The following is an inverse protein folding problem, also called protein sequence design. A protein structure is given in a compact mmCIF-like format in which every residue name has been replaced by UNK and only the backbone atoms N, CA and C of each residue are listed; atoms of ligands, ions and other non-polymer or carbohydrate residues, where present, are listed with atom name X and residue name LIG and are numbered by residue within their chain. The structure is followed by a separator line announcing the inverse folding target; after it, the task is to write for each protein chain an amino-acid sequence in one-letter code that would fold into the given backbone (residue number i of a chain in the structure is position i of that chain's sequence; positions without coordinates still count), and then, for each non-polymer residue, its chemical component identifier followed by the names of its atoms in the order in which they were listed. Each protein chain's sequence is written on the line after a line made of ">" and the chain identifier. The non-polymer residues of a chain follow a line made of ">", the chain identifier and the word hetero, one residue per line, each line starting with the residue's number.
data_IF_993679905324
#
_entry.id   IF_993679905324
#
_cell.length_a   1.000
_cell.length_b   1.000
_cell.length_c   1.000
_cell.angle_alpha   90.00
_cell.angle_beta   90.00
_cell.angle_gamma   90.00
#
_symmetry.space_group_name_H-M   'P 1'
#
loop_
_entity.id
_entity.type
_entity.pdbx_description
1 polymer ?
#
# COMPACT_ATOMS: atom_id res chain seq x y z
N UNK A 1 -18.77 -76.46 4.98
CA UNK A 1 -19.55 -74.97 4.62
C UNK A 1 -19.76 -74.08 5.97
N UNK A 2 -19.06 -73.69 6.55
CA UNK A 2 -19.08 -72.77 7.72
C UNK A 2 -19.01 -71.26 7.42
N UNK A 3 -19.95 -70.82 7.85
CA UNK A 3 -20.99 -69.38 7.70
C UNK A 3 -20.35 -67.87 8.41
N UNK A 4 -19.14 -68.43 9.10
CA UNK A 4 -18.75 -67.85 10.28
C UNK A 4 -17.17 -67.21 9.82
N UNK A 5 -16.71 -67.10 8.78
CA UNK A 5 -15.72 -66.43 8.36
C UNK A 5 -16.07 -64.87 7.43
N UNK A 6 -17.11 -64.50 7.33
CA UNK A 6 -18.00 -63.55 6.64
C UNK A 6 -17.88 -62.37 7.33
N UNK A 7 -18.32 -62.15 8.86
CA UNK A 7 -18.06 -61.21 9.55
C UNK A 7 -16.93 -60.83 10.40
N UNK A 8 -15.83 -60.81 9.85
CA UNK A 8 -14.79 -60.00 10.29
C UNK A 8 -13.84 -59.38 9.40
N UNK A 9 -14.35 -59.18 8.39
CA UNK A 9 -13.43 -58.20 7.16
C UNK A 9 -14.56 -57.04 7.24
N UNK A 10 -15.73 -56.86 7.40
CA UNK A 10 -16.60 -55.36 7.00
C UNK A 10 -16.03 -54.50 8.56
N UNK A 11 -15.72 -54.76 9.42
CA UNK A 11 -15.48 -54.26 11.04
C UNK A 11 -14.08 -53.50 11.04
N UNK A 12 -12.90 -53.80 10.33
CA UNK A 12 -12.06 -53.34 10.28
C UNK A 12 -12.08 -52.04 9.06
N UNK A 13 -13.07 -51.96 8.10
CA UNK A 13 -12.76 -51.05 7.02
C UNK A 13 -13.81 -49.43 7.22
N UNK A 14 -14.69 -49.31 8.30
CA UNK A 14 -15.28 -48.42 8.90
C UNK A 14 -13.90 -47.48 9.80
N UNK A 15 -13.25 -48.15 10.32
CA UNK A 15 -12.41 -47.45 11.59
C UNK A 15 -11.61 -46.94 10.40
N UNK A 16 -10.99 -46.82 9.87
CA UNK A 16 -9.99 -45.98 8.72
C UNK A 16 -10.38 -44.72 7.77
N UNK A 17 -12.05 -44.85 8.31
CA UNK A 17 -12.19 -43.37 7.77
C UNK A 17 -12.75 -42.71 8.41
N UNK A 18 -12.45 -42.74 9.82
CA UNK A 18 -12.37 -41.46 11.15
C UNK A 18 -11.25 -40.91 10.96
N UNK A 19 -9.86 -41.10 10.68
CA UNK A 19 -8.64 -40.70 10.77
C UNK A 19 -8.12 -39.90 9.57
N UNK A 20 -9.24 -39.53 8.62
CA UNK A 20 -8.82 -38.73 7.95
C UNK A 20 -9.83 -37.63 8.08
N UNK A 21 -9.93 -36.72 9.43
CA UNK A 21 -9.95 -35.94 9.85
C UNK A 21 -9.48 -34.79 9.11
N UNK A 22 -10.08 -33.79 8.41
CA UNK A 22 -9.07 -32.52 7.74
C UNK A 22 -8.47 -32.16 9.02
N UNK A 23 -7.26 -32.33 9.09
CA UNK A 23 -6.54 -30.70 10.01
C UNK A 23 -6.38 -29.82 10.07
N UNK A 24 -7.19 -29.40 9.51
CA UNK A 24 -7.64 -27.83 9.02
C UNK A 24 -8.22 -26.63 9.76
N UNK A 25 -8.64 -27.59 11.06
CA UNK A 25 -9.23 -26.95 12.31
C UNK A 25 -8.69 -26.10 13.37
N UNK A 26 -7.50 -27.03 13.25
CA UNK A 26 -6.20 -26.81 14.42
C UNK A 26 -5.47 -25.82 14.18
N UNK A 27 -4.86 -25.45 12.72
CA UNK A 27 -4.52 -24.13 12.34
C UNK A 27 -5.39 -22.76 12.40
N UNK A 28 -6.25 -23.08 12.25
CA UNK A 28 -6.77 -21.35 12.20
C UNK A 28 -7.05 -21.49 13.43
N UNK A 29 -7.04 -22.22 14.63
CA UNK A 29 -7.43 -21.65 15.98
C UNK A 29 -6.58 -21.34 16.73
N UNK A 30 -5.04 -21.67 15.78
CA UNK A 30 -3.72 -21.43 16.47
C UNK A 30 -2.95 -20.42 15.85
N UNK A 31 -3.59 -19.55 14.93
CA UNK A 31 -3.25 -18.21 14.24
C UNK A 31 -3.72 -17.14 14.72
N UNK A 32 -4.86 -17.27 14.93
CA UNK A 32 -5.86 -16.45 15.83
C UNK A 32 -5.42 -15.75 17.76
N UNK A 33 -4.61 -17.34 18.19
CA UNK A 33 -4.55 -17.21 19.22
C UNK A 33 -3.13 -16.32 19.72
N UNK A 34 -2.16 -16.87 18.62
CA UNK A 34 -0.74 -15.96 18.37
C UNK A 34 -0.92 -14.23 18.43
N UNK A 35 -1.98 -14.17 17.22
CA UNK A 35 -2.06 -12.41 16.87
C UNK A 35 -2.99 -12.26 18.28
N UNK A 36 -3.96 -12.36 18.84
CA UNK A 36 -4.30 -12.39 19.88
C UNK A 36 -3.59 -12.03 21.19
N UNK A 37 -2.47 -12.94 21.60
CA UNK A 37 -1.51 -13.40 22.01
C UNK A 37 -0.43 -11.95 21.71
N UNK A 38 -0.04 -11.30 20.83
CA UNK A 38 0.82 -10.32 20.55
C UNK A 38 -0.15 -9.15 20.83
N UNK A 39 -1.18 -9.14 20.44
CA UNK A 39 -2.11 -7.52 20.43
C UNK A 39 -1.73 -7.59 22.30
N UNK A 40 -1.90 -8.75 23.31
CA UNK A 40 -1.77 -8.51 24.84
C UNK A 40 -0.83 -7.84 25.16
N UNK A 41 0.43 -8.48 24.33
CA UNK A 41 2.10 -7.97 24.47
C UNK A 41 2.16 -6.49 24.23
N UNK A 42 1.45 -5.87 22.75
CA UNK A 42 1.66 -5.00 22.21
C UNK A 42 1.27 -3.95 23.43
N UNK A 43 -0.27 -4.31 23.95
CA UNK A 43 -0.88 -3.16 24.82
C UNK A 43 -0.13 -2.85 26.04
N UNK A 44 0.82 -4.39 27.07
CA UNK A 44 1.75 -4.48 28.17
C UNK A 44 2.83 -3.67 27.14
N UNK A 45 3.46 -3.12 26.20
CA UNK A 45 4.51 -2.45 26.04
C UNK A 45 5.54 -3.24 25.63
N UNK A 46 5.35 -4.58 25.53
CA UNK A 46 6.36 -5.73 25.21
C UNK A 46 6.65 -6.34 23.78
N UNK A 47 6.85 -5.19 23.17
CA UNK A 47 6.89 -4.86 21.82
C UNK A 47 7.99 -5.67 20.63
N UNK A 48 9.11 -6.55 21.46
CA UNK A 48 10.38 -7.67 20.79
C UNK A 48 9.54 -8.52 20.99
N UNK A 49 8.78 -8.97 22.24
CA UNK A 49 8.05 -10.40 22.34
C UNK A 49 7.10 -10.60 21.23
N UNK A 50 6.22 -9.56 21.38
CA UNK A 50 4.91 -9.13 19.83
C UNK A 50 5.49 -9.45 18.70
N UNK A 51 6.88 -8.81 18.43
CA UNK A 51 7.08 -8.92 17.58
C UNK A 51 7.68 -10.50 16.88
N UNK A 52 8.37 -10.83 17.92
CA UNK A 52 9.18 -12.18 17.81
C UNK A 52 8.09 -13.62 17.28
N UNK A 53 6.56 -13.05 17.99
CA UNK A 53 5.59 -14.24 18.05
C UNK A 53 5.06 -13.56 17.03
N UNK A 54 4.72 -12.57 16.13
CA UNK A 54 4.32 -12.67 15.07
C UNK A 54 5.48 -12.80 13.84
N UNK A 55 6.71 -12.32 13.62
CA UNK A 55 7.78 -13.31 12.96
C UNK A 55 7.39 -14.68 12.63
N UNK A 56 7.37 -14.74 13.36
CA UNK A 56 7.38 -16.38 13.32
C UNK A 56 6.09 -16.72 13.08
N UNK A 57 4.68 -16.70 13.29
CA UNK A 57 3.54 -17.10 12.41
C UNK A 57 3.38 -16.47 11.27
N UNK A 58 4.33 -15.27 10.68
CA UNK A 58 4.48 -15.05 9.51
C UNK A 58 5.48 -15.42 8.57
N UNK A 59 6.12 -17.07 9.16
CA UNK A 59 7.28 -17.75 8.39
C UNK A 59 6.51 -18.90 7.80
N UNK A 60 5.23 -18.84 8.45
CA UNK A 60 4.64 -20.30 8.07
C UNK A 60 4.26 -20.53 6.85
N UNK A 61 4.33 -21.52 5.83
CA UNK A 61 4.18 -21.22 4.69
C UNK A 61 2.78 -20.96 4.19
N UNK A 62 1.56 -21.98 4.57
CA UNK A 62 0.17 -21.96 4.41
C UNK A 62 -0.65 -21.28 4.83
N UNK A 63 0.07 -19.68 5.49
CA UNK A 63 -1.06 -18.80 6.43
C UNK A 63 -2.03 -17.83 5.30
N UNK A 64 -3.10 -18.13 6.01
CA UNK A 64 -4.31 -17.43 4.93
C UNK A 64 -3.66 -16.02 4.39
N UNK A 65 -4.03 -15.49 3.40
CA UNK A 65 -3.77 -14.11 3.52
C UNK A 65 -4.21 -12.84 4.17
N UNK A 66 -5.55 -13.64 4.75
CA UNK A 66 -6.25 -12.32 5.60
C UNK A 66 -5.63 -12.13 7.22
N UNK A 67 -5.31 -13.45 7.37
CA UNK A 67 -4.40 -13.87 9.02
C UNK A 67 -2.86 -13.07 8.64
N UNK A 68 -2.42 -13.68 7.15
CA UNK A 68 -1.17 -12.87 7.25
C UNK A 68 -1.01 -11.29 6.97
N UNK A 69 -2.17 -10.70 6.33
CA UNK A 69 -2.50 -9.00 6.35
C UNK A 69 -2.89 -8.33 8.00
N UNK A 70 -3.64 -9.68 8.87
CA UNK A 70 -3.94 -8.57 10.13
C UNK A 70 -2.41 -8.92 10.92
N UNK A 71 -1.44 -9.71 10.65
CA UNK A 71 -0.20 -10.02 11.50
C UNK A 71 0.61 -8.92 10.76
N UNK A 72 0.74 -8.38 10.13
CA UNK A 72 1.40 -7.34 9.07
C UNK A 72 1.01 -6.12 9.71
N UNK A 73 0.18 -5.85 9.98
CA UNK A 73 -0.69 -4.55 10.32
C UNK A 73 0.03 -4.09 11.78
N UNK A 74 -0.33 -5.64 12.60
CA UNK A 74 0.02 -5.48 13.57
C UNK A 74 1.63 -5.00 14.55
N UNK A 75 2.12 -5.59 13.09
CA UNK A 75 3.68 -5.67 13.21
C UNK A 75 4.57 -4.34 12.53
N UNK A 76 2.94 -3.75 11.70
CA UNK A 76 3.78 -2.52 11.48
C UNK A 76 3.72 -1.54 12.50
N UNK A 77 2.31 -1.86 13.52
CA UNK A 77 2.35 -0.72 14.48
C UNK A 77 3.17 -0.81 15.31
N UNK A 78 3.85 -1.80 15.79
CA UNK A 78 4.32 -2.51 16.62
C UNK A 78 6.05 -1.29 16.08
N UNK A 79 6.02 -1.81 14.98
CA UNK A 79 7.12 -1.09 14.61
C UNK A 79 7.70 0.38 15.03
N UNK A 80 6.21 0.90 14.53
CA UNK A 80 6.26 2.15 15.12
C UNK A 80 5.84 2.98 16.32
N UNK A 81 5.47 1.91 17.08
CA UNK A 81 5.91 1.91 18.79
C UNK A 81 7.29 2.07 19.04
N UNK A 82 8.27 1.02 18.30
CA UNK A 82 9.30 1.36 18.88
C UNK A 82 10.65 2.27 18.29
N UNK A 83 9.74 3.31 17.21
CA UNK A 83 10.58 4.64 16.69
C UNK A 83 11.13 3.66 15.42
N UNK A 84 10.67 2.40 14.94
CA UNK A 84 11.33 2.18 13.91
C UNK A 84 10.62 2.50 12.28
N UNK A 85 10.11 3.63 12.33
CA UNK A 85 9.44 3.84 10.80
C UNK A 85 9.87 3.55 9.64
N UNK A 86 11.15 3.01 9.39
CA UNK A 86 11.87 2.42 7.93
C UNK A 86 11.27 1.22 8.17
N UNK A 87 11.64 0.04 9.22
CA UNK A 87 10.69 -0.87 9.27
C UNK A 87 9.17 -1.08 8.92
N UNK A 88 8.22 0.11 9.36
CA UNK A 88 7.26 0.32 9.56
C UNK A 88 7.46 0.42 8.05
N UNK A 89 7.41 1.21 7.44
CA UNK A 89 7.13 1.77 6.24
C UNK A 89 7.34 0.12 5.20
N UNK A 90 8.45 -0.65 5.41
CA UNK A 90 8.76 -1.84 4.32
C UNK A 90 7.90 -2.77 4.78
N UNK A 91 7.53 -2.59 5.72
CA UNK A 91 5.71 -3.65 6.12
C UNK A 91 4.47 -2.94 5.74
N UNK A 92 4.13 -1.86 5.43
CA UNK A 92 3.31 -1.39 4.78
C UNK A 92 2.91 -1.73 3.43
N UNK A 93 4.59 -1.17 2.65
CA UNK A 93 4.87 -1.57 1.12
C UNK A 93 4.10 -3.43 1.04
N UNK A 94 4.94 -4.11 2.03
CA UNK A 94 4.03 -5.34 1.95
C UNK A 94 2.81 -5.88 1.88
N UNK A 95 1.97 -4.62 2.70
CA UNK A 95 0.58 -5.02 2.94
C UNK A 95 -0.33 -4.40 1.80
N UNK A 96 0.80 -3.05 1.14
CA UNK A 96 -0.66 -2.74 -0.02
C UNK A 96 0.19 -3.93 -1.26
N UNK A 97 1.30 -4.55 -1.56
CA UNK A 97 1.40 -5.82 -2.17
C UNK A 97 0.58 -6.63 -2.19
N UNK A 98 -0.45 -7.12 -0.89
CA UNK A 98 -1.22 -7.92 -0.47
C UNK A 98 -2.25 -7.78 -0.76
N UNK A 99 -2.57 -6.34 -0.57
CA UNK A 99 -3.81 -5.45 -0.84
C UNK A 99 -3.81 -3.96 -0.97
N UNK A 100 -3.70 -3.76 -2.62
CA UNK A 100 -3.66 -2.68 -3.09
C UNK A 100 -4.42 -1.20 -2.38
N UNK A 101 -5.53 -1.87 -2.16
CA UNK A 101 -7.10 -0.58 -2.00
C UNK A 101 -7.11 -0.84 -0.26
N UNK A 102 -6.15 -1.17 0.60
CA UNK A 102 -6.23 -1.04 2.10
C UNK A 102 -6.09 -0.09 2.55
N UNK A 103 -7.18 0.89 2.99
CA UNK A 103 -7.50 2.14 3.35
C UNK A 103 -7.93 2.05 4.83
N UNK A 104 -6.47 2.71 6.13
CA UNK A 104 -7.37 2.42 7.43
C UNK A 104 -8.33 3.40 7.61
N UNK A 105 -9.27 3.02 8.47
CA UNK A 105 -10.10 4.05 8.98
C UNK A 105 -9.60 4.88 10.42
N UNK A 106 -9.82 6.43 10.48
CA UNK A 106 -9.71 6.76 11.80
C UNK A 106 -10.52 6.25 12.72
N UNK A 107 -11.50 4.96 12.63
CA UNK A 107 -11.99 4.98 14.24
C UNK A 107 -11.22 3.44 14.50
N UNK A 108 -10.51 3.18 13.61
CA UNK A 108 -9.21 1.77 13.89
C UNK A 108 -8.47 1.88 14.49
N UNK A 109 -7.32 2.67 13.82
CA UNK A 109 -5.74 3.18 13.37
C UNK A 109 -5.58 4.85 13.94
N UNK A 110 -4.93 4.83 14.87
CA UNK A 110 -4.16 6.25 15.04
C UNK A 110 -3.84 7.15 13.42
N UNK A 111 -3.96 8.23 13.59
CA UNK A 111 -3.68 9.29 12.24
C UNK A 111 -2.40 8.75 12.02
N UNK A 112 -1.53 8.93 12.62
CA UNK A 112 0.06 9.16 12.47
C UNK A 112 0.40 7.57 11.51
N UNK A 113 -0.72 6.46 11.62
CA UNK A 113 -0.37 5.25 10.97
C UNK A 113 -0.80 5.47 9.64
N UNK A 114 -2.57 6.12 9.42
CA UNK A 114 -3.06 6.51 8.42
C UNK A 114 -1.96 7.25 7.17
N UNK A 115 -1.65 8.63 7.97
CA UNK A 115 -0.61 9.39 6.88
C UNK A 115 0.79 8.31 6.68
N UNK A 116 1.02 7.70 7.36
CA UNK A 116 2.09 6.85 6.94
C UNK A 116 1.84 5.80 5.66
N UNK A 117 0.40 5.29 5.45
CA UNK A 117 -0.18 4.27 4.71
C UNK A 117 -0.04 4.86 3.67
N UNK A 118 -0.89 6.35 3.65
CA UNK A 118 -0.84 7.18 2.58
C UNK A 118 0.30 7.71 1.78
N UNK A 119 1.24 8.16 2.50
CA UNK A 119 2.22 8.40 1.76
C UNK A 119 3.32 7.28 1.72
N UNK A 120 3.06 6.23 1.88
CA UNK A 120 3.54 4.66 0.62
C UNK A 120 2.68 4.73 -0.62
N UNK A 121 1.25 4.79 -0.23
CA UNK A 121 0.86 4.90 -1.13
C UNK A 121 0.70 5.70 -2.63
N UNK A 122 0.69 7.15 -1.92
CA UNK A 122 1.66 8.31 -3.08
C UNK A 122 2.69 7.96 -3.92
N UNK A 123 3.86 7.42 -2.78
CA UNK A 123 5.03 6.76 -3.63
C UNK A 123 5.27 6.13 -4.57
N UNK A 124 4.17 5.33 -4.71
CA UNK A 124 3.72 4.00 -5.37
C UNK A 124 3.06 5.04 -6.72
N UNK A 125 2.24 6.00 -6.47
CA UNK A 125 1.29 6.26 -7.88
C UNK A 125 2.90 7.03 -8.40
N UNK A 126 3.54 8.13 -8.13
CA UNK A 126 4.55 8.01 -8.56
C UNK A 126 5.55 7.76 -8.99
N UNK A 127 6.35 6.36 -8.31
CA UNK A 127 6.81 5.35 -9.10
C UNK A 127 6.27 5.14 -10.39
N UNK A 128 5.07 4.51 -10.47
CA UNK A 128 4.05 4.27 -11.52
C UNK A 128 3.91 5.27 -12.55
N UNK A 129 3.97 6.41 -12.24
CA UNK A 129 3.69 7.41 -13.10
C UNK A 129 5.24 7.57 -13.84
N UNK A 130 6.49 7.31 -13.33
CA UNK A 130 7.57 7.95 -13.68
C UNK A 130 8.02 6.88 -14.59
N UNK A 131 7.69 5.44 -14.17
CA UNK A 131 8.00 4.34 -15.13
C UNK A 131 7.65 4.47 -16.70
N UNK A 132 6.45 5.40 -17.10
CA UNK A 132 6.12 5.89 -18.25
C UNK A 132 7.08 7.02 -19.03
N UNK A 133 7.85 7.91 -18.44
CA UNK A 133 8.47 8.66 -19.12
C UNK A 133 10.04 8.51 -19.43
N UNK A 134 10.80 6.89 -19.39
CA UNK A 134 11.35 6.51 -19.95
C UNK A 134 11.85 5.91 -21.45
N UNK A 135 12.26 6.56 -22.75
CA UNK A 135 12.52 6.15 -23.86
C UNK A 135 11.23 6.30 -24.14
N UNK A 136 11.01 7.04 -25.46
CA UNK A 136 10.51 7.15 -26.54
C UNK A 136 9.96 9.11 -27.14
N UNK A 137 11.14 9.70 -27.78
CA UNK A 137 10.97 10.81 -28.58
C UNK A 137 9.35 10.95 -28.73
N UNK A 138 8.83 11.97 -27.93
CA UNK A 138 6.95 12.25 -28.18
C UNK A 138 7.38 14.23 -28.79
N UNK A 139 8.31 14.57 -29.07
CA UNK A 139 8.42 15.67 -29.48
C UNK A 139 8.56 15.69 -31.17
N UNK A 140 8.28 14.65 -31.78
CA UNK A 140 8.94 14.18 -33.15
C UNK A 140 7.38 14.89 -33.91
N UNK A 141 5.93 14.40 -33.62
CA UNK A 141 5.10 14.04 -34.61
C UNK A 141 3.85 15.65 -34.82
N UNK A 142 4.36 16.55 -35.82
CA UNK A 142 3.89 17.75 -36.14
C UNK A 142 2.49 17.54 -36.36
N UNK A 143 1.59 16.41 -36.26
CA UNK A 143 0.34 16.20 -36.83
C UNK A 143 -0.70 15.66 -36.02
N UNK A 144 -0.75 15.81 -34.86
CA UNK A 144 -1.47 15.25 -33.36
C UNK A 144 -2.64 16.34 -33.45
N UNK A 145 -2.32 17.55 -33.86
CA UNK A 145 -3.36 18.68 -33.73
C UNK A 145 -4.98 19.14 -34.90
N UNK A 146 -5.08 17.85 -35.64
CA UNK A 146 -6.14 18.16 -36.37
C UNK A 146 -7.72 17.58 -35.78
N UNK A 147 -8.24 18.73 -35.66
CA UNK A 147 -9.53 18.85 -35.46
C UNK A 147 -10.05 19.83 -33.81
N UNK A 148 -10.62 21.14 -34.17
CA UNK A 148 -12.02 21.72 -34.43
C UNK A 148 -12.00 22.94 -34.87
N UNK A 149 -12.34 23.10 -36.65
CA UNK A 149 -12.79 24.81 -36.62
C UNK A 149 -12.33 25.00 -37.73
N UNK A 150 -13.03 24.91 -38.61
CA UNK A 150 -12.78 26.03 -39.77
C UNK A 150 -12.69 27.54 -39.78
N UNK A 151 -11.89 28.39 -40.38
CA UNK A 151 -11.78 29.68 -40.49
C UNK A 151 -10.95 29.55 -41.88
N UNK A 152 -11.53 30.17 -43.04
CA UNK A 152 -11.36 30.29 -44.39
C UNK A 152 -10.32 30.87 -44.66
N UNK A 153 -9.41 31.47 -44.88
CA UNK A 153 -8.32 32.46 -46.15
C UNK A 153 -9.07 34.13 -45.92
N UNK A 154 -7.54 35.03 -45.92
CA UNK A 154 -7.39 35.98 -46.59
C UNK A 154 -7.82 37.50 -45.82
N UNK A 155 -6.30 38.07 -44.91
CA UNK A 155 -6.40 39.44 -45.51
C UNK A 155 -5.07 39.29 -45.16
N UNK A 156 -4.23 39.96 -45.94
CA UNK A 156 -2.72 40.29 -46.23
C UNK A 156 -2.62 41.83 -44.61
N UNK A 157 -1.43 41.92 -44.01
CA UNK A 157 -0.93 43.34 -43.97
C UNK A 157 -1.74 44.40 -43.28
N UNK A 158 -0.87 45.09 -42.02
CA UNK A 158 -0.94 46.58 -42.53
C UNK A 158 -0.67 47.12 -40.84
N UNK A 159 0.77 47.31 -40.66
CA UNK A 159 1.34 49.04 -40.59
C UNK A 159 1.46 49.44 -39.40
N UNK A 160 2.05 49.76 -38.47
CA UNK A 160 2.43 51.21 -37.93
C UNK A 160 1.27 51.80 -36.59
N UNK A 161 2.00 52.19 -35.86
CA UNK A 161 1.80 53.38 -34.91
C UNK A 161 2.30 52.95 -33.09
N UNK A 162 3.52 54.22 -33.55
CA UNK A 162 3.56 55.03 -32.08
C UNK A 162 3.60 54.37 -30.67
N UNK A 163 5.43 53.79 -30.67
CA UNK A 163 6.08 55.38 -29.73
C UNK A 163 5.73 55.53 -28.28
N UNK A 164 5.84 55.31 -27.13
CA UNK A 164 6.60 55.63 -26.32
C UNK A 164 7.87 55.03 -25.93
N UNK A 165 9.07 55.44 -25.82
CA UNK A 165 10.35 55.58 -24.94
C UNK A 165 10.66 54.68 -24.09
N UNK A 166 11.60 54.26 -23.71
CA UNK A 166 13.06 53.79 -23.01
C UNK A 166 12.86 53.86 -21.47
N UNK A 167 13.38 53.25 -21.31
CA UNK A 167 14.76 53.10 -20.66
C UNK A 167 15.34 51.44 -19.74
N UNK A 168 16.49 51.33 -20.03
CA UNK A 168 17.64 50.32 -19.28
C UNK A 168 17.42 49.52 -17.87
N UNK A 169 17.00 48.67 -17.43
CA UNK A 169 18.51 47.94 -16.37
C UNK A 169 18.67 46.66 -16.03
N UNK A 170 19.12 45.93 -15.77
CA UNK A 170 19.37 44.76 -15.66
C UNK A 170 19.15 44.61 -13.93
N UNK A 171 18.69 43.62 -13.28
CA UNK A 171 19.04 42.91 -12.01
C UNK A 171 17.77 41.70 -11.70
N UNK A 172 17.92 40.58 -12.24
CA UNK A 172 18.57 39.52 -11.16
C UNK A 172 17.51 39.35 -10.01
N UNK A 173 16.44 38.23 -10.22
CA UNK A 173 16.31 37.83 -9.33
C UNK A 173 14.61 38.59 -8.21
N UNK A 174 13.50 38.19 -8.30
CA UNK A 174 12.74 39.00 -7.80
C UNK A 174 12.54 38.43 -6.37
N UNK A 175 12.66 39.36 -5.74
CA UNK A 175 12.69 39.07 -4.29
C UNK A 175 10.91 38.10 -3.64
N UNK A 176 11.36 37.53 -2.62
CA UNK A 176 9.86 36.86 -1.97
C UNK A 176 9.26 37.82 -1.31
N UNK A 177 7.87 37.81 -1.24
CA UNK A 177 6.97 38.59 -0.47
C UNK A 177 6.96 38.69 0.72
N UNK A 178 6.47 40.19 1.45
CA UNK A 178 6.81 40.65 2.67
C UNK A 178 5.43 39.79 3.59
N UNK A 179 5.55 39.53 4.50
CA UNK A 179 4.63 39.23 5.36
C UNK A 179 4.18 40.02 6.08
N UNK A 180 2.52 40.39 5.97
CA UNK A 180 2.59 41.79 7.03
C UNK A 180 2.72 41.65 8.09
N UNK A 181 2.84 42.70 9.50
CA UNK A 181 3.02 42.69 10.72
C UNK A 181 1.94 42.82 11.16
N UNK A 182 1.64 42.09 12.87
CA UNK A 182 0.54 41.83 13.28
C UNK A 182 0.43 43.25 13.62
N UNK A 183 -1.58 43.10 13.65
CA UNK A 183 -2.16 44.11 14.09
C UNK A 183 -2.59 43.52 15.41
N UNK A 184 -2.59 44.45 16.49
CA UNK A 184 -2.52 44.32 18.14
C UNK A 184 -2.56 43.58 18.85
#
# INVERSE_FOLDING_TARGET
>A
MNKRFFYFTTAFLVAVLFLNSPLFAQEKTQVKSVVEQARSLYAEGRFEQAQSALLTLLKQKDLPQNQQLQALILLAEIRRAMMDENGARKIIDKILDIQPDFTPSEKDYPPNFIALVQSEKQKRVVKSGQVQQKHGSFFSNKYFWIGIGTTAAATTAIILGAQKKSAKKKSLLALPPSWPEAIH
#
